data_IF_036276622938
#
_entry.id   IF_036276622938
#
_cell.length_a   1.000
_cell.length_b   1.000
_cell.length_c   1.000
_cell.angle_alpha   90.00
_cell.angle_beta   90.00
_cell.angle_gamma   90.00
#
_symmetry.space_group_name_H-M   'P 1'
#
loop_
_entity.id
_entity.type
_entity.pdbx_description
1 polymer ?
#
# COMPACT_ATOMS: atom_id res chain seq x y z
N UNK A 1 11.82 -15.02 -16.22
CA UNK A 1 10.08 -15.05 -16.58
C UNK A 1 10.42 -14.14 -17.67
N UNK A 2 10.18 -12.92 -17.23
CA UNK A 2 10.41 -11.48 -17.99
C UNK A 2 11.59 -12.15 -19.29
N UNK A 3 12.82 -12.14 -19.62
CA UNK A 3 13.07 -12.70 -20.87
C UNK A 3 12.92 -13.99 -21.43
N UNK A 4 11.90 -14.77 -20.93
CA UNK A 4 12.18 -15.93 -21.75
C UNK A 4 10.77 -15.51 -22.36
N UNK A 5 9.47 -15.25 -21.77
CA UNK A 5 8.23 -14.90 -22.38
C UNK A 5 7.81 -14.64 -24.04
N UNK A 6 9.09 -13.63 -24.54
CA UNK A 6 8.89 -12.97 -25.79
C UNK A 6 9.25 -14.57 -27.08
N UNK A 7 10.07 -15.72 -26.48
CA UNK A 7 10.38 -16.62 -26.93
C UNK A 7 9.00 -17.86 -26.56
N UNK A 8 8.64 -17.81 -25.80
CA UNK A 8 7.23 -18.54 -25.78
C UNK A 8 6.01 -18.17 -26.41
N UNK A 9 6.23 -16.72 -26.90
CA UNK A 9 5.13 -15.94 -27.57
C UNK A 9 5.19 -16.93 -29.06
N UNK A 10 6.38 -17.29 -29.75
CA UNK A 10 5.96 -17.44 -30.66
C UNK A 10 5.30 -19.36 -30.98
N UNK A 11 4.24 -19.25 -32.14
CA UNK A 11 3.70 -20.02 -32.36
C UNK A 11 1.81 -20.27 -31.20
N UNK A 12 1.95 -19.08 -30.84
CA UNK A 12 0.68 -18.77 -29.56
C UNK A 12 -0.26 -18.19 -30.30
N UNK A 13 -1.47 -18.44 -30.04
CA UNK A 13 -2.88 -17.75 -30.70
C UNK A 13 -2.53 -16.49 -30.23
N UNK A 14 -3.13 -15.59 -30.93
CA UNK A 14 -3.45 -14.18 -30.63
C UNK A 14 -4.03 -13.93 -29.30
N UNK A 15 -4.94 -14.66 -28.73
CA UNK A 15 -5.27 -14.65 -27.45
C UNK A 15 -4.53 -15.15 -26.82
N UNK A 16 -3.79 -16.03 -26.51
CA UNK A 16 -2.81 -16.68 -25.35
C UNK A 16 -1.24 -15.66 -25.41
N UNK A 17 -1.30 -14.88 -26.66
CA UNK A 17 -0.65 -13.46 -26.99
C UNK A 17 -0.63 -12.68 -26.26
N UNK A 18 -1.89 -12.09 -26.49
CA UNK A 18 -2.69 -10.84 -25.67
C UNK A 18 -2.80 -11.27 -24.04
N UNK A 19 -2.82 -12.44 -23.53
CA UNK A 19 -2.92 -13.02 -22.41
C UNK A 19 -1.74 -13.05 -21.73
N UNK A 20 -0.37 -13.48 -22.60
CA UNK A 20 1.01 -13.32 -22.29
C UNK A 20 1.53 -12.21 -22.16
N UNK A 21 1.13 -11.15 -22.91
CA UNK A 21 1.48 -9.72 -22.69
C UNK A 21 1.29 -9.19 -21.63
N UNK A 22 -0.15 -9.44 -20.75
CA UNK A 22 -0.52 -9.12 -19.54
C UNK A 22 0.27 -9.22 -18.39
N UNK A 23 0.41 -10.80 -18.61
CA UNK A 23 1.98 -11.92 -17.67
C UNK A 23 2.79 -10.77 -18.02
N UNK A 24 3.41 -10.66 -19.06
CA UNK A 24 4.58 -10.13 -18.60
C UNK A 24 4.37 -8.37 -18.43
N UNK A 25 3.85 -7.43 -18.45
CA UNK A 25 3.70 -6.27 -17.41
C UNK A 25 3.61 -6.94 -16.56
N UNK A 26 2.54 -7.48 -15.69
CA UNK A 26 2.76 -8.07 -14.15
C UNK A 26 3.68 -8.34 -13.75
N UNK A 27 4.81 -9.23 -14.37
CA UNK A 27 6.10 -9.68 -14.02
C UNK A 27 7.04 -8.15 -14.04
N UNK A 28 6.89 -7.41 -15.02
CA UNK A 28 7.66 -5.99 -15.01
C UNK A 28 7.25 -4.90 -13.65
N UNK A 29 6.08 -5.14 -13.32
CA UNK A 29 5.13 -4.36 -12.12
C UNK A 29 6.19 -4.80 -11.14
N UNK A 30 5.79 -6.43 -10.94
CA UNK A 30 6.60 -7.05 -9.80
C UNK A 30 7.74 -6.76 -9.65
N UNK A 31 8.85 -6.72 -10.73
CA UNK A 31 10.16 -6.60 -10.64
C UNK A 31 10.72 -5.11 -9.71
N UNK A 32 9.63 -4.19 -10.48
CA UNK A 32 9.74 -2.43 -10.10
C UNK A 32 9.53 -2.30 -8.27
N UNK A 33 8.57 -3.27 -7.87
CA UNK A 33 7.88 -3.07 -6.94
C UNK A 33 8.84 -3.81 -5.67
N UNK A 34 9.77 -4.83 -6.35
CA UNK A 34 10.95 -5.66 -5.56
C UNK A 34 11.93 -4.39 -5.63
N UNK A 35 12.46 -3.81 -6.60
CA UNK A 35 13.17 -2.60 -6.05
C UNK A 35 12.91 -1.87 -5.77
N UNK A 36 12.02 -1.19 -5.71
CA UNK A 36 11.64 0.05 -4.61
C UNK A 36 11.59 -0.70 -3.13
N UNK A 37 10.75 -2.03 -2.75
CA UNK A 37 11.08 -2.22 -1.74
C UNK A 37 12.47 -2.47 -0.99
N UNK A 38 13.25 -2.47 -1.61
CA UNK A 38 14.39 -2.88 -1.29
C UNK A 38 15.35 -1.19 -1.44
N UNK A 39 15.00 -0.56 -1.97
CA UNK A 39 15.48 1.02 -1.62
C UNK A 39 15.08 1.66 -0.49
N UNK A 40 13.58 1.33 -0.11
CA UNK A 40 13.11 1.45 1.30
C UNK A 40 13.62 1.24 2.37
N UNK A 41 14.21 -0.06 2.14
CA UNK A 41 14.90 -0.78 3.17
C UNK A 41 16.29 -0.77 3.34
N UNK A 42 17.25 -0.75 2.34
CA UNK A 42 18.54 -0.44 2.22
C UNK A 42 19.05 0.40 1.78
N UNK A 43 18.42 1.34 1.39
CA UNK A 43 19.05 2.66 1.30
C UNK A 43 18.65 4.04 1.52
N UNK A 44 19.16 5.10 1.29
CA UNK A 44 18.78 6.44 1.58
C UNK A 44 17.75 6.68 0.98
N UNK A 45 16.88 7.76 1.49
CA UNK A 45 16.09 8.24 1.15
C UNK A 45 15.97 8.81 -0.54
N UNK A 46 15.54 8.66 -1.64
CA UNK A 46 15.98 9.31 -2.70
C UNK A 46 15.61 10.52 -2.76
N UNK A 47 16.89 10.83 -3.18
CA UNK A 47 17.46 12.91 -3.36
C UNK A 47 17.88 12.87 -4.46
N UNK A 48 17.16 13.81 -5.26
CA UNK A 48 17.05 13.76 -6.92
C UNK A 48 18.88 14.63 -6.72
N UNK A 49 19.05 15.50 -5.75
CA UNK A 49 20.78 16.21 -5.77
C UNK A 49 21.31 15.27 -5.24
N UNK A 50 21.43 14.30 -4.87
CA UNK A 50 22.43 13.23 -4.75
C UNK A 50 22.18 12.01 -5.13
N UNK A 51 21.08 11.73 -6.05
CA UNK A 51 20.46 10.45 -5.96
C UNK A 51 21.93 9.87 -6.99
N UNK A 52 22.41 10.34 -7.71
CA UNK A 52 23.53 9.72 -8.74
C UNK A 52 24.64 9.50 -8.02
N UNK A 53 25.34 9.66 -6.83
CA UNK A 53 25.95 9.28 -5.79
C UNK A 53 25.78 8.91 -4.93
N UNK A 54 24.15 8.38 -4.56
CA UNK A 54 23.77 7.54 -3.17
C UNK A 54 23.97 6.56 -3.75
N UNK A 55 24.43 5.53 -3.43
CA UNK A 55 24.74 3.64 -3.28
C UNK A 55 22.84 3.46 -3.35
N UNK A 56 22.97 2.79 -4.51
CA UNK A 56 21.20 2.24 -4.06
C UNK A 56 21.01 0.45 -3.95
N UNK A 57 20.95 -0.32 -5.10
CA UNK A 57 21.16 -1.95 -4.87
C UNK A 57 21.95 -2.12 -6.43
N UNK A 58 22.44 -3.73 -6.19
CA UNK A 58 22.38 -4.48 -7.50
C UNK A 58 21.48 -4.00 -8.13
N UNK A 59 21.39 -4.02 -9.40
CA UNK A 59 20.77 -4.22 -10.62
C UNK A 59 20.88 -5.51 -11.76
N UNK A 60 20.31 -6.64 -11.43
CA UNK A 60 19.81 -8.17 -11.70
C UNK A 60 18.72 -8.07 -12.74
N UNK A 61 19.16 -7.52 -13.46
CA UNK A 61 17.74 -8.63 -14.89
C UNK A 61 17.40 -9.55 -15.78
N UNK A 62 18.40 -10.52 -15.64
CA UNK A 62 18.59 -11.91 -15.66
C UNK A 62 18.65 -12.85 -14.71
N UNK A 63 17.91 -14.02 -14.79
CA UNK A 63 17.81 -15.09 -14.13
C UNK A 63 19.79 -15.93 -14.20
N UNK A 64 20.51 -15.58 -13.25
CA UNK A 64 21.47 -15.98 -13.72
C UNK A 64 22.20 -16.53 -12.51
N UNK A 65 21.60 -17.18 -10.96
CA UNK A 65 21.80 -17.66 -9.59
C UNK A 65 23.31 -18.39 -9.90
N UNK A 66 23.86 -17.85 -8.80
CA UNK A 66 25.34 -18.62 -8.88
C UNK A 66 26.10 -18.39 -7.04
N UNK A 67 26.81 -19.58 -7.12
CA UNK A 67 27.43 -19.59 -5.08
C UNK A 67 28.36 -18.54 -5.08
N UNK A 68 28.64 -18.23 -6.32
CA UNK A 68 29.78 -16.82 -5.97
C UNK A 68 29.05 -15.60 -6.36
N UNK A 69 29.61 -14.85 -5.16
CA UNK A 69 28.87 -13.71 -4.77
C UNK A 69 29.45 -12.81 -5.94
N UNK A 70 31.33 -12.96 -6.36
CA UNK A 70 31.47 -11.86 -7.54
C UNK A 70 31.20 -12.27 -8.64
N UNK A 71 30.11 -13.16 -8.72
CA UNK A 71 29.29 -13.09 -10.57
C UNK A 71 28.57 -11.92 -10.24
N UNK A 72 27.91 -11.03 -9.21
CA UNK A 72 26.71 -10.39 -9.23
C UNK A 72 27.33 -8.93 -9.18
N UNK A 73 26.64 -7.87 -10.19
CA UNK A 73 27.21 -6.64 -10.22
C UNK A 73 26.94 -5.95 -8.86
N UNK A 74 27.86 -5.27 -9.12
CA UNK A 74 27.88 -3.93 -7.31
C UNK A 74 26.54 -3.31 -7.41
N UNK A 75 26.83 -2.60 -6.21
CA UNK A 75 25.69 -1.61 -5.94
C UNK A 75 25.44 -0.80 -7.35
N UNK A 76 24.34 -0.61 -7.88
CA UNK A 76 24.21 0.62 -8.45
C UNK A 76 24.00 2.00 -7.87
N UNK A 77 24.07 3.20 -8.50
CA UNK A 77 23.78 4.46 -7.76
C UNK A 77 22.21 4.43 -7.73
N UNK A 78 21.32 5.18 -6.52
CA UNK A 78 19.78 5.74 -6.41
C UNK A 78 19.47 6.11 -7.90
N UNK A 79 19.86 6.31 -8.34
CA UNK A 79 19.00 7.38 -9.82
C UNK A 79 19.48 6.26 -10.72
N UNK A 80 20.03 5.32 -10.64
CA UNK A 80 20.02 4.46 -11.97
C UNK A 80 19.13 2.79 -11.60
N UNK A 81 18.74 2.83 -9.94
CA UNK A 81 17.73 2.29 -9.81
C UNK A 81 16.07 2.56 -9.48
N UNK A 82 16.02 3.98 -9.52
CA UNK A 82 14.72 4.39 -10.28
C UNK A 82 14.50 4.97 -11.16
N UNK A 83 15.78 4.86 -12.48
CA UNK A 83 15.33 4.60 -13.75
C UNK A 83 15.09 3.00 -14.18
N UNK A 84 15.70 2.39 -13.32
CA UNK A 84 15.13 1.19 -13.58
C UNK A 84 13.49 0.72 -13.34
N UNK A 85 13.00 1.15 -12.05
CA UNK A 85 11.84 0.82 -11.55
C UNK A 85 10.87 1.91 -12.78
N UNK A 86 11.40 2.40 -13.26
CA UNK A 86 9.99 3.87 -13.96
C UNK A 86 10.48 2.95 -15.31
N UNK A 87 11.38 2.83 -15.88
CA UNK A 87 11.34 1.83 -17.13
C UNK A 87 10.60 0.56 -17.17
N UNK A 88 10.69 -0.28 -15.99
CA UNK A 88 9.48 -1.79 -15.89
C UNK A 88 7.89 -1.05 -15.68
N UNK A 89 7.76 0.09 -14.84
CA UNK A 89 6.56 1.05 -14.60
C UNK A 89 5.96 1.09 -15.96
N UNK A 90 6.58 1.85 -16.75
CA UNK A 90 6.52 1.96 -18.18
C UNK A 90 6.20 0.56 -19.34
N UNK A 91 7.09 0.02 -18.95
CA UNK A 91 6.52 -1.65 -19.64
C UNK A 91 5.08 -2.53 -19.24
N UNK A 92 4.99 -1.98 -17.75
CA UNK A 92 3.65 -2.95 -17.37
C UNK A 92 2.60 -1.78 -17.61
N UNK A 93 2.56 -0.48 -17.73
CA UNK A 93 1.42 0.37 -18.37
C UNK A 93 1.25 -0.12 -20.07
N UNK A 94 2.18 -0.32 -20.70
CA UNK A 94 1.90 -1.00 -22.29
C UNK A 94 1.13 -1.94 -22.19
N UNK A 95 1.13 -3.14 -20.77
CA UNK A 95 0.92 -4.11 -21.07
C UNK A 95 -0.23 -4.67 -20.64
N UNK A 96 -0.53 -3.88 -19.28
CA UNK A 96 -2.15 -4.07 -18.24
C UNK A 96 -3.08 -3.62 -19.25
N UNK A 97 -3.34 -4.17 -19.74
CA UNK A 97 -4.98 -3.80 -20.15
C UNK A 97 -6.14 -3.98 -19.67
N UNK A 98 -6.04 -4.85 -18.45
CA UNK A 98 -7.30 -4.71 -17.46
C UNK A 98 -7.83 -3.65 -17.18
N UNK A 99 -9.08 -3.54 -17.17
CA UNK A 99 -9.84 -1.88 -16.28
C UNK A 99 -9.73 -2.20 -14.81
N UNK A 100 -9.72 -1.02 -14.23
CA UNK A 100 -9.78 -1.17 -12.58
C UNK A 100 -11.28 -1.25 -12.21
N UNK A 101 -11.33 -2.00 -11.00
CA UNK A 101 -12.02 -2.14 -10.14
C UNK A 101 -11.83 -2.09 -8.96
N UNK A 102 -13.28 -1.53 -7.99
CA UNK A 102 -12.99 -2.12 -6.25
C UNK A 102 -12.48 -3.08 -6.08
N UNK A 103 -11.89 -3.42 -5.11
CA UNK A 103 -11.20 -4.51 -4.63
C UNK A 103 -10.95 -5.46 -5.54
N UNK A 104 -10.54 -5.02 -6.46
CA UNK A 104 -9.78 -6.37 -7.94
C UNK A 104 -8.81 -7.34 -7.31
N UNK A 105 -8.78 -8.40 -7.58
CA UNK A 105 -8.02 -9.44 -6.63
C UNK A 105 -5.93 -9.75 -7.54
N UNK A 106 -7.02 -8.98 -9.18
CA UNK A 106 -5.99 -9.13 -10.40
C UNK A 106 -4.97 -7.48 -10.03
N UNK A 107 -3.88 -7.32 -10.47
CA UNK A 107 -3.61 -6.44 -11.04
C UNK A 107 -4.00 -5.54 -12.29
N UNK A 108 -4.77 -4.50 -12.27
CA UNK A 108 -5.24 -3.46 -13.59
C UNK A 108 -4.35 -2.83 -13.62
N UNK A 109 -4.82 -1.92 -14.54
CA UNK A 109 -4.09 -0.53 -15.11
C UNK A 109 -4.25 0.34 -13.97
N UNK A 110 -5.10 0.07 -13.19
CA UNK A 110 -5.34 1.11 -11.83
C UNK A 110 -4.53 1.00 -10.59
N UNK A 111 -4.00 -0.08 -10.61
CA UNK A 111 -2.92 -1.07 -9.78
C UNK A 111 -1.65 -0.33 -10.17
N UNK A 112 -1.50 -0.18 -11.51
CA UNK A 112 -0.19 0.01 -12.72
C UNK A 112 -0.09 1.69 -12.11
N UNK A 113 -1.20 2.66 -11.96
CA UNK A 113 -1.11 3.96 -12.19
C UNK A 113 -0.78 4.50 -10.50
N UNK A 114 -1.41 3.36 -9.51
CA UNK A 114 -1.44 4.06 -7.57
C UNK A 114 -0.18 3.57 -7.46
N UNK A 115 0.64 2.12 -7.89
CA UNK A 115 2.22 2.35 -7.64
C UNK A 115 3.09 3.57 -8.38
N UNK A 116 2.74 3.83 -9.74
CA UNK A 116 3.59 4.81 -10.31
C UNK A 116 3.24 6.69 -9.66
N UNK A 117 1.85 6.93 -8.93
CA UNK A 117 1.60 7.34 -8.15
C UNK A 117 2.89 7.51 -6.91
N UNK A 118 2.84 6.30 -6.32
CA UNK A 118 3.56 6.42 -4.98
C UNK A 118 4.84 6.40 -5.43
N UNK A 119 5.45 5.88 -6.13
CA UNK A 119 7.04 6.21 -6.75
C UNK A 119 7.77 7.69 -7.44
N UNK A 120 6.35 8.31 -8.08
CA UNK A 120 6.99 9.46 -8.51
C UNK A 120 7.03 10.39 -7.40
N UNK A 121 5.91 10.63 -5.79
CA UNK A 121 5.91 11.06 -5.20
C UNK A 121 7.70 10.60 -4.39
N UNK A 122 7.75 9.58 -3.85
CA UNK A 122 8.96 9.28 -3.89
C UNK A 122 10.75 9.91 -4.32
N UNK A 123 10.27 9.80 -5.52
CA UNK A 123 11.37 10.64 -7.22
C UNK A 123 11.30 12.43 -6.24
N UNK A 124 10.60 13.04 -5.71
CA UNK A 124 9.91 14.20 -6.00
C UNK A 124 9.48 14.68 -7.23
N UNK A 125 9.40 13.71 -8.31
CA UNK A 125 8.44 13.93 -9.33
C UNK A 125 6.89 14.60 -9.28
N UNK A 126 6.72 15.24 -8.76
CA UNK A 126 5.87 15.83 -7.92
C UNK A 126 4.56 15.99 -9.40
N UNK A 127 4.76 16.47 -10.13
CA UNK A 127 3.77 16.54 -11.49
C UNK A 127 3.61 15.18 -11.94
N UNK A 128 4.33 14.27 -12.37
CA UNK A 128 3.98 12.84 -12.36
C UNK A 128 3.05 12.40 -11.16
N UNK A 129 3.09 12.48 -10.29
CA UNK A 129 2.51 12.16 -8.84
C UNK A 129 1.13 12.72 -8.69
N UNK A 130 1.22 14.03 -9.30
CA UNK A 130 -0.18 14.59 -9.33
C UNK A 130 -1.06 14.03 -10.31
N UNK A 131 -0.85 14.11 -11.17
CA UNK A 131 -1.28 13.66 -12.37
C UNK A 131 -2.02 12.15 -12.35
N UNK A 132 -1.20 11.01 -11.50
CA UNK A 132 -1.51 9.65 -11.61
C UNK A 132 -2.51 9.66 -10.39
N UNK A 133 -2.60 10.50 -9.18
CA UNK A 133 -3.13 10.51 -8.12
C UNK A 133 -4.75 11.18 -8.33
N UNK A 134 -4.43 12.03 -9.18
CA UNK A 134 -5.95 13.04 -9.51
C UNK A 134 -6.75 11.91 -10.59
N UNK A 135 -6.12 11.36 -11.74
CA UNK A 135 -6.90 10.76 -12.49
C UNK A 135 -7.29 9.55 -12.28
N UNK A 136 -6.87 9.16 -10.77
CA UNK A 136 -7.20 7.95 -9.86
C UNK A 136 -8.74 8.40 -9.31
N UNK A 137 -8.57 9.45 -8.67
CA UNK A 137 -9.59 10.38 -7.85
C UNK A 137 -10.79 10.53 -8.90
N UNK A 138 -10.71 11.58 -10.07
CA UNK A 138 -11.59 11.66 -10.56
C UNK A 138 -12.22 10.82 -11.47
N UNK A 139 -11.85 9.70 -11.49
CA UNK A 139 -12.32 8.20 -12.51
C UNK A 139 -13.51 8.18 -11.41
N UNK A 140 -13.87 8.85 -10.73
CA UNK A 140 -15.22 7.83 -9.29
C UNK A 140 -15.16 6.86 -9.00
N UNK A 141 -14.30 5.54 -9.82
CA UNK A 141 -14.35 4.06 -9.38
C UNK A 141 -13.98 3.73 -8.08
N UNK A 142 -13.52 4.25 -7.52
CA UNK A 142 -12.98 4.56 -5.61
C UNK A 142 -13.42 5.43 -4.77
N UNK A 143 -15.15 5.39 -4.27
CA UNK A 143 -15.75 6.38 -3.20
C UNK A 143 -14.70 6.39 -2.23
N UNK A 144 -14.38 7.25 -1.48
CA UNK A 144 -14.25 7.24 0.16
C UNK A 144 -15.62 6.99 0.84
N UNK A 145 -14.80 6.01 1.96
CA UNK A 145 -15.93 5.91 2.45
C UNK A 145 -16.28 6.46 3.95
N UNK A 146 -17.47 7.22 4.08
CA UNK A 146 -18.01 8.21 4.74
C UNK A 146 -18.55 7.48 6.20
N UNK A 147 -19.33 6.21 6.15
CA UNK A 147 -19.78 5.32 7.38
C UNK A 147 -19.08 4.85 7.90
N UNK A 148 -19.20 5.13 9.34
CA UNK A 148 -18.87 4.15 10.29
C UNK A 148 -18.72 2.44 10.26
N UNK A 149 -19.66 1.84 10.16
CA UNK A 149 -19.43 0.63 9.89
C UNK A 149 -18.45 0.15 8.50
N UNK A 150 -19.67 0.96 7.39
CA UNK A 150 -19.05 0.41 6.18
C UNK A 150 -17.34 0.63 6.29
N UNK A 151 -16.77 1.55 6.88
CA UNK A 151 -15.34 2.16 7.31
C UNK A 151 -14.77 0.88 7.90
N UNK A 152 -15.02 0.36 8.94
CA UNK A 152 -14.92 -1.10 9.92
C UNK A 152 -14.98 -2.33 9.30
N UNK A 153 -15.61 -2.42 8.06
CA UNK A 153 -16.50 -3.26 7.85
C UNK A 153 -15.15 -3.72 6.37
N UNK A 154 -14.30 -2.40 5.94
CA UNK A 154 -13.81 -2.80 5.51
C UNK A 154 -12.62 -3.65 5.98
N UNK A 155 -12.18 -3.17 6.91
CA UNK A 155 -10.77 -4.00 8.10
C UNK A 155 -11.19 -5.58 8.52
N UNK A 156 -12.36 -5.59 9.23
CA UNK A 156 -13.35 -6.58 9.67
C UNK A 156 -13.28 -7.50 8.11
N UNK A 157 -14.10 -7.46 6.93
CA UNK A 157 -14.88 -8.62 6.11
C UNK A 157 -14.13 -8.23 5.02
N UNK A 158 -12.73 -7.36 4.64
CA UNK A 158 -12.46 -7.01 3.37
C UNK A 158 -13.53 -6.22 2.19
N UNK A 159 -14.07 -5.46 3.05
CA UNK A 159 -15.30 -5.33 2.38
C UNK A 159 -15.20 -3.90 2.04
N UNK A 160 -14.45 -3.13 1.38
CA UNK A 160 -14.60 -1.71 0.85
C UNK A 160 -14.14 -1.65 -0.33
N UNK A 161 -15.08 -0.52 -0.85
CA UNK A 161 -14.80 0.29 -2.40
C UNK A 161 -13.56 0.75 -2.50
N UNK A 162 -12.37 1.39 -0.94
CA UNK A 162 -11.68 2.06 -1.49
C UNK A 162 -10.47 1.38 -2.03
N UNK A 163 -10.58 0.34 -1.73
CA UNK A 163 -9.37 -0.65 -2.09
C UNK A 163 -9.10 -0.81 -4.17
N UNK A 164 -8.20 -0.37 -4.40
CA UNK A 164 -7.46 0.08 -5.66
C UNK A 164 -7.27 -1.68 -6.23
N UNK A 165 -6.56 -2.35 -5.08
CA UNK A 165 -5.80 -3.95 -5.43
C UNK A 165 -6.00 -4.14 -4.24
N UNK A 166 -6.55 -5.31 -4.00
CA UNK A 166 -6.60 -5.89 -2.79
C UNK A 166 -6.29 -7.63 -3.04
N UNK A 167 -5.34 -8.01 -2.59
CA UNK A 167 -4.48 -9.82 -3.22
C UNK A 167 -5.64 -10.61 -2.39
N UNK A 168 -6.14 -11.02 -3.14
CA UNK A 168 -6.71 -12.51 -2.70
C UNK A 168 -6.63 -13.82 -1.57
N UNK A 169 -6.98 -13.83 -1.19
CA UNK A 169 -6.80 -14.89 0.42
C UNK A 169 -7.76 -15.74 0.39
N UNK A 170 -7.76 -17.27 0.63
CA UNK A 170 -8.87 -18.38 1.17
C UNK A 170 -8.58 -18.62 2.31
N UNK A 171 -9.40 -19.47 3.00
CA UNK A 171 -9.04 -20.66 4.19
C UNK A 171 -8.11 -21.71 3.99
N UNK A 172 -7.49 -21.95 2.36
CA UNK A 172 -6.65 -22.83 1.54
C UNK A 172 -5.37 -22.13 0.99
N UNK A 173 -5.30 -21.02 0.81
CA UNK A 173 -4.76 -20.15 0.00
C UNK A 173 -4.28 -18.98 0.44
N UNK A 174 -3.73 -18.74 1.99
CA UNK A 174 -3.31 -17.24 2.80
C UNK A 174 -1.58 -18.05 3.67
N UNK A 175 -1.14 -17.45 3.24
CA UNK A 175 0.49 -17.21 4.28
C UNK A 175 0.16 -18.53 5.30
N UNK A 176 1.11 -19.29 5.81
CA UNK A 176 0.99 -20.18 6.75
C UNK A 176 1.10 -19.49 7.89
N UNK A 177 1.91 -18.41 7.85
CA UNK A 177 2.61 -17.66 9.26
C UNK A 177 1.84 -16.38 9.57
N UNK A 178 2.70 -15.75 10.35
CA UNK A 178 2.20 -14.12 10.78
C UNK A 178 1.40 -12.89 9.68
N UNK A 179 0.26 -12.71 10.34
CA UNK A 179 -0.49 -11.54 10.06
C UNK A 179 -0.06 -10.33 10.59
N UNK A 180 -0.14 -8.96 9.85
CA UNK A 180 -0.23 -8.03 10.94
C UNK A 180 -0.96 -7.75 11.89
N UNK A 181 -2.05 -8.25 11.75
CA UNK A 181 -2.72 -8.54 13.60
C UNK A 181 -2.48 -9.05 14.04
N UNK A 182 -1.64 -10.01 14.05
CA UNK A 182 -0.77 -10.72 14.84
C UNK A 182 0.35 -10.37 15.64
N UNK A 183 1.00 -9.28 15.09
CA UNK A 183 1.54 -8.21 16.09
C UNK A 183 1.03 -7.15 16.90
N UNK A 184 -0.18 -6.83 16.64
CA UNK A 184 -0.58 -5.55 16.90
C UNK A 184 -1.64 -6.06 17.91
N UNK A 185 -2.39 -7.03 18.14
CA UNK A 185 -3.37 -7.53 18.79
C UNK A 185 -3.71 -9.55 18.77
N UNK A 186 -3.14 -9.79 20.08
CA UNK A 186 -3.32 -11.59 19.98
C UNK A 186 -3.98 -11.61 21.43
N UNK A 187 -5.38 -12.06 21.45
CA UNK A 187 -6.34 -12.34 22.15
C UNK A 187 -5.59 -13.77 23.29
N UNK A 188 -5.48 -13.42 24.47
CA UNK A 188 -4.51 -14.43 25.48
C UNK A 188 -5.77 -14.90 26.23
N UNK A 189 -5.29 -16.18 27.07
CA UNK A 189 -6.69 -16.97 28.21
C UNK A 189 -8.08 -16.75 27.41
N UNK A 190 -9.18 -17.48 28.01
CA UNK A 190 -10.33 -17.99 27.81
C UNK A 190 -11.68 -16.06 28.14
N UNK A 191 -10.43 -15.14 28.77
CA UNK A 191 -11.42 -14.17 28.84
C UNK A 191 -11.43 -12.94 27.72
N UNK A 192 -12.60 -12.70 26.99
CA UNK A 192 -12.53 -12.34 25.50
C UNK A 192 -11.80 -10.59 25.65
N UNK A 193 -10.98 -10.10 26.52
CA UNK A 193 -10.97 -8.80 26.85
C UNK A 193 -9.05 -8.85 27.29
N UNK A 194 -8.75 -9.52 27.39
CA UNK A 194 -7.30 -9.89 27.25
C UNK A 194 -6.40 -10.11 26.35
N UNK A 195 -5.52 -9.59 25.96
CA UNK A 195 -4.29 -9.72 24.96
C UNK A 195 -2.76 -9.48 24.79
N UNK A 196 -2.10 -9.24 24.49
CA UNK A 196 -0.45 -9.56 24.40
C UNK A 196 -0.01 -9.11 23.01
N UNK A 197 -0.12 -8.18 22.32
CA UNK A 197 0.20 -7.44 21.29
C UNK A 197 2.15 -7.23 21.95
N UNK A 198 2.48 -6.97 20.13
CA UNK A 198 4.00 -6.85 20.19
C UNK A 198 4.52 -5.19 20.01
N UNK A 199 2.96 -4.42 20.09
CA UNK A 199 3.41 -2.99 19.71
C UNK A 199 2.11 -2.79 20.19
N UNK A 200 2.23 -1.35 21.10
CA UNK A 200 0.88 -0.48 21.41
C UNK A 200 1.29 0.49 20.92
N UNK A 201 0.06 1.78 20.73
CA UNK A 201 0.16 3.11 19.89
C UNK A 201 0.73 3.92 21.41
N UNK A 202 1.30 4.73 20.69
CA UNK A 202 2.07 5.71 21.36
C UNK A 202 0.31 6.73 21.75
N UNK A 203 0.48 7.23 23.02
CA UNK A 203 -0.36 8.36 23.60
C UNK A 203 -1.06 9.45 22.65
N UNK A 204 0.30 9.89 21.86
CA UNK A 204 0.09 10.83 21.55
C UNK A 204 -0.27 10.60 19.58
N UNK A 205 -0.42 9.15 19.52
CA UNK A 205 -1.26 9.03 18.18
C UNK A 205 -2.29 8.67 18.75
N UNK A 206 -3.04 8.14 19.60
CA UNK A 206 -4.26 7.90 19.83
C UNK A 206 -5.10 9.57 20.23
N UNK A 207 -4.34 10.38 20.44
CA UNK A 207 -5.21 12.09 20.77
C UNK A 207 -4.50 12.60 20.00
N UNK A 208 -4.33 12.48 18.70
CA UNK A 208 -4.51 12.48 17.51
C UNK A 208 -6.00 12.47 16.24
N UNK A 209 -6.56 11.67 17.01
CA UNK A 209 -8.20 11.04 16.16
C UNK A 209 -9.08 11.66 17.25
N UNK A 210 -9.96 12.22 16.64
CA UNK A 210 -11.35 12.61 17.37
C UNK A 210 -12.03 11.09 17.61
N UNK A 211 -12.00 10.97 19.15
CA UNK A 211 -12.61 9.50 19.46
C UNK A 211 -14.12 9.68 19.15
N UNK A 212 -14.93 10.40 19.01
CA UNK A 212 -16.20 10.78 18.73
C UNK A 212 -17.30 10.72 17.50
N UNK A 213 -16.18 11.97 16.84
CA UNK A 213 -16.61 12.21 15.24
C UNK A 213 -15.46 10.96 14.26
N UNK A 214 -14.28 10.84 14.59
CA UNK A 214 -13.61 10.16 13.53
C UNK A 214 -13.70 8.38 13.17
N UNK A 215 -14.54 8.37 12.35
CA UNK A 215 -15.19 6.97 11.73
C UNK A 215 -13.95 5.85 11.68
N UNK A 216 -12.49 6.67 11.98
CA UNK A 216 -11.47 5.87 11.67
C UNK A 216 -11.05 5.11 13.18
N UNK A 217 -11.41 5.92 14.23
CA UNK A 217 -11.15 5.19 15.47
C UNK A 217 -11.81 4.15 16.33
N UNK A 218 -12.96 4.01 16.18
CA UNK A 218 -13.44 2.89 16.43
C UNK A 218 -12.96 1.60 15.74
N UNK A 219 -12.77 1.75 14.54
CA UNK A 219 -11.58 1.12 12.95
C UNK A 219 -10.77 0.41 13.49
N UNK A 220 -9.45 1.56 13.73
CA UNK A 220 -8.50 1.15 14.23
C UNK A 220 -8.24 0.49 15.79
N UNK A 221 -8.85 1.34 16.71
CA UNK A 221 -8.38 1.35 18.17
C UNK A 221 -9.43 0.81 18.92
N UNK A 222 -9.07 -0.03 20.00
CA UNK A 222 -9.96 -0.42 20.42
C UNK A 222 -9.01 -0.68 22.61
N UNK A 223 -9.80 -0.31 23.31
CA UNK A 223 -9.55 -0.55 24.73
C UNK A 223 -9.78 -1.99 25.55
N UNK A 224 -8.21 -2.61 25.51
CA UNK A 224 -7.88 -4.07 26.00
C UNK A 224 -7.54 -4.01 27.20
N UNK A 225 -7.08 -5.05 28.25
CA UNK A 225 -6.55 -5.43 29.11
C UNK A 225 -5.31 -6.24 28.58
N UNK A 226 -3.85 -5.57 28.19
CA UNK A 226 -2.84 -6.05 27.72
C UNK A 226 -2.22 -6.47 29.10
N UNK A 227 -2.02 -7.38 28.78
CA UNK A 227 -0.91 -8.49 29.39
C UNK A 227 0.83 -8.37 29.22
N UNK A 228 1.48 -8.71 29.57
CA UNK A 228 2.68 -7.95 29.93
C UNK A 228 3.72 -8.94 30.85
N UNK A 229 4.84 -8.86 31.01
CA UNK A 229 5.71 -9.15 31.69
C UNK A 229 5.84 -7.94 33.11
N UNK A 230 5.01 -7.39 33.59
CA UNK A 230 5.01 -6.66 34.68
C UNK A 230 3.90 -6.70 34.63
N UNK A 231 2.41 -7.23 34.58
CA UNK A 231 1.11 -7.57 34.85
C UNK A 231 0.26 -6.98 33.77
N UNK A 232 -0.86 -6.50 34.22
CA UNK A 232 -1.90 -6.44 33.54
C UNK A 232 -2.27 -4.99 33.33
N UNK A 233 -2.72 -4.08 32.75
CA UNK A 233 -2.74 -2.64 32.25
C UNK A 233 -3.97 -2.45 30.70
N UNK A 234 -4.90 -1.72 31.10
CA UNK A 234 -5.96 -0.97 30.37
C UNK A 234 -5.50 0.11 29.11
N UNK A 235 -5.47 -0.22 27.83
CA UNK A 235 -4.74 0.74 27.05
C UNK A 235 -5.66 0.56 25.75
N UNK A 236 -5.28 1.13 25.29
CA UNK A 236 -5.78 1.38 23.70
C UNK A 236 -4.98 0.87 22.49
N UNK A 237 -5.03 -0.29 21.89
CA UNK A 237 -4.67 -0.77 21.17
C UNK A 237 -4.89 -1.12 19.69
N UNK A 238 -4.10 -1.04 18.34
CA UNK A 238 -4.13 -0.70 17.24
C UNK A 238 -5.38 -2.75 16.75
N UNK A 239 -6.30 -2.51 16.67
CA UNK A 239 -7.35 -3.65 16.20
C UNK A 239 -7.59 -3.35 14.36
N UNK A 240 -6.82 -2.37 14.09
CA UNK A 240 -7.11 -2.45 12.34
C UNK A 240 -7.14 -3.62 11.57
N UNK A 241 -6.62 -4.89 11.89
CA UNK A 241 -6.42 -6.20 11.10
C UNK A 241 -7.02 -7.30 12.28
N UNK A 242 -8.08 -7.47 12.50
CA UNK A 242 -8.70 -8.06 13.36
C UNK A 242 -9.00 -9.81 12.79
N UNK A 243 -8.88 -9.81 12.11
CA UNK A 243 -9.13 -11.71 10.97
C UNK A 243 -10.36 -11.23 10.45
N UNK A 244 -10.39 -11.51 8.90
CA UNK A 244 -11.40 -11.66 8.50
C UNK A 244 -12.36 -13.15 9.01
N UNK A 245 -13.21 -13.42 9.39
CA UNK A 245 -14.30 -14.51 9.66
C UNK A 245 -14.09 -15.40 8.77
N UNK A 246 -13.88 -14.81 7.03
CA UNK A 246 -14.26 -15.89 6.25
C UNK A 246 -12.90 -16.62 5.91
N UNK A 247 -11.90 -16.32 6.91
CA UNK A 247 -10.33 -16.80 6.56
C UNK A 247 -10.12 -17.58 7.62
N UNK A 248 -10.98 -18.56 8.70
CA UNK A 248 -10.47 -19.07 9.89
C UNK A 248 -11.96 -19.65 10.09
N UNK A 249 -11.90 -20.68 11.25
CA UNK A 249 -12.78 -21.44 12.11
C UNK A 249 -12.06 -21.79 13.14
N UNK A 250 -13.35 -21.48 14.05
CA UNK A 250 -12.81 -21.14 15.30
C UNK A 250 -11.83 -19.65 16.00
N UNK A 251 -11.00 -19.68 16.34
CA UNK A 251 -10.35 -18.93 16.70
C UNK A 251 -9.69 -17.54 15.71
N UNK A 252 -9.32 -16.44 15.37
CA UNK A 252 -9.11 -15.56 14.56
C UNK A 252 -7.63 -15.58 14.43
N UNK A 253 -7.35 -16.28 13.39
CA UNK A 253 -5.91 -16.32 12.82
C UNK A 253 -5.50 -14.77 12.11
N UNK A 254 -6.24 -13.79 12.54
CA UNK A 254 -5.54 -12.16 12.22
C UNK A 254 -5.43 -11.68 10.88
N UNK A 255 -5.92 -12.88 9.90
CA UNK A 255 -5.68 -12.73 8.84
C UNK A 255 -6.62 -11.95 7.94
N UNK A 256 -6.40 -10.86 7.54
CA UNK A 256 -7.66 -9.71 6.80
C UNK A 256 -6.94 -9.48 5.35
N UNK A 257 -7.56 -9.60 3.98
CA UNK A 257 -6.85 -9.34 2.52
C UNK A 257 -5.68 -8.43 2.38
N UNK A 258 -4.81 -8.29 1.80
CA UNK A 258 -4.44 -6.88 1.92
C UNK A 258 -4.79 -5.93 1.07
N UNK A 259 -4.70 -4.66 1.66
CA UNK A 259 -4.83 -3.95 0.14
C UNK A 259 -4.20 -3.01 0.57
N UNK A 260 -3.68 -3.21 -0.97
CA UNK A 260 -2.22 -2.95 -1.81
C UNK A 260 -1.96 -1.46 -1.91
N UNK A 261 -2.94 -1.06 -2.25
CA UNK A 261 -3.32 0.54 -2.66
C UNK A 261 -5.11 0.39 -2.34
N UNK A 262 -5.12 2.23 -1.65
CA UNK A 262 -6.48 2.38 -1.71
C UNK A 262 -6.73 4.06 -1.67
N UNK A 263 -7.48 4.29 -2.37
CA UNK A 263 -7.67 5.76 -2.81
C UNK A 263 -7.60 6.87 -1.82
N UNK A 264 -7.96 6.75 -0.54
CA UNK A 264 -7.07 7.33 0.06
C UNK A 264 -5.89 8.18 0.03
N UNK A 265 -4.78 6.62 -0.13
CA UNK A 265 -3.54 6.89 -0.44
C UNK A 265 -3.43 8.12 -1.47
N UNK A 266 -3.94 8.00 -2.80
CA UNK A 266 -3.69 9.15 -3.92
C UNK A 266 -4.27 10.50 -3.64
N UNK A 267 -5.52 10.60 -2.63
CA UNK A 267 -5.69 11.88 -1.71
C UNK A 267 -4.19 12.62 -1.20
N UNK A 268 -3.46 11.41 -0.03
CA UNK A 268 -2.70 12.24 -0.01
C UNK A 268 -1.19 12.12 -0.17
N UNK A 269 -1.05 11.36 -1.34
CA UNK A 269 -0.25 11.74 -2.46
C UNK A 269 -0.12 12.76 -3.36
N UNK A 270 -1.78 13.44 -4.19
CA UNK A 270 -2.21 14.40 -4.63
C UNK A 270 -2.06 15.75 -3.45
N UNK A 271 -2.53 15.74 -2.25
CA UNK A 271 -2.28 16.55 -1.00
C UNK A 271 -0.81 16.92 -0.75
N UNK A 272 0.16 16.39 -0.91
CA UNK A 272 1.42 16.41 -0.47
C UNK A 272 2.08 16.76 -1.90
N UNK A 273 2.10 16.46 -3.40
CA UNK A 273 2.62 16.74 -3.99
C UNK A 273 2.33 17.81 -4.44
N UNK A 274 0.90 18.17 -4.75
CA UNK A 274 0.32 20.07 -4.87
C UNK A 274 1.43 20.29 -3.49
N UNK A 275 1.27 20.65 -2.98
CA UNK A 275 2.28 21.15 -1.74
C UNK A 275 3.52 21.64 -1.90
N UNK A 276 4.41 20.29 -2.11
CA UNK A 276 5.81 21.04 -2.68
C UNK A 276 5.64 21.13 -4.12
N UNK A 277 5.24 21.19 -4.91
CA UNK A 277 4.85 21.93 -5.92
C UNK A 277 3.84 23.62 -5.86
N UNK A 278 4.20 24.24 -4.87
CA UNK A 278 3.69 25.64 -4.69
C UNK A 278 1.88 25.80 -4.76
N UNK A 279 1.26 24.43 -4.82
CA UNK A 279 -0.11 24.54 -4.81
C UNK A 279 -0.96 24.16 -3.95
N UNK A 280 -1.12 25.23 -2.76
CA UNK A 280 -1.34 24.93 -1.30
C UNK A 280 -2.90 25.00 -1.39
N UNK A 281 -3.64 25.45 -2.65
CA UNK A 281 -4.81 25.37 -2.24
C UNK A 281 -5.38 23.95 -2.99
N UNK A 282 -5.09 23.56 -3.87
CA UNK A 282 -5.19 22.47 -4.05
C UNK A 282 -5.06 20.97 -3.33
N UNK A 283 -3.78 20.98 -2.64
CA UNK A 283 -2.84 20.31 -1.30
C UNK A 283 -3.94 20.36 -0.03
N UNK A 284 -4.83 21.41 0.29
CA UNK A 284 -5.61 21.68 1.00
C UNK A 284 -6.90 21.38 0.66
N UNK A 285 -7.39 21.14 -0.67
CA UNK A 285 -8.85 21.02 -1.29
C UNK A 285 -8.74 19.24 -0.75
N UNK A 286 -7.95 18.46 -1.10
CA UNK A 286 -7.35 17.11 -1.08
C UNK A 286 -7.04 16.66 0.27
N UNK A 287 -7.03 17.36 1.10
CA UNK A 287 -6.78 17.25 2.45
C UNK A 287 -8.01 17.40 3.48
N UNK A 288 -9.02 18.23 2.47
CA UNK A 288 -9.97 18.27 3.09
C UNK A 288 -11.34 17.49 2.73
N UNK A 289 -11.35 17.33 1.88
CA UNK A 289 -12.18 16.14 0.90
C UNK A 289 -11.83 14.53 1.86
N UNK A 290 -10.31 14.09 2.15
CA UNK A 290 -10.27 12.88 2.83
C UNK A 290 -10.64 13.43 4.36
N UNK A 291 -10.65 14.71 4.70
CA UNK A 291 -11.12 14.63 6.25
C UNK A 291 -12.54 14.81 6.54
N UNK A 292 -13.33 15.17 5.66
CA UNK A 292 -14.42 15.30 5.83
C UNK A 292 -15.22 14.04 5.56
N UNK A 293 -14.54 13.16 4.80
CA UNK A 293 -15.18 11.56 4.50
C UNK A 293 -14.85 10.81 6.41
N UNK A 294 -13.89 11.49 6.74
CA UNK A 294 -13.70 11.06 8.03
C UNK A 294 -13.75 11.02 9.03
N UNK A 295 -14.47 12.81 9.34
CA UNK A 295 -14.45 13.11 10.54
C UNK A 295 -15.81 14.20 10.48
N UNK A 296 -16.81 13.81 11.36
CA UNK A 296 -18.27 14.13 10.98
C UNK A 296 -18.23 15.77 11.59
N UNK A 297 -18.68 16.69 11.21
CA UNK A 297 -18.66 18.01 11.15
C UNK A 297 -17.12 18.69 11.24
N UNK A 298 -16.49 18.16 10.04
CA UNK A 298 -14.96 18.94 9.57
C UNK A 298 -15.51 19.78 8.82
N UNK A 299 -14.40 21.38 9.28
CA UNK A 299 -15.14 22.03 8.42
C UNK A 299 -13.44 22.26 7.79
N UNK A 300 -13.55 22.73 6.34
CA UNK A 300 -12.53 22.98 6.08
C UNK A 300 -11.56 23.53 5.85
N UNK A 301 -9.97 23.44 6.13
CA UNK A 301 -9.10 24.26 6.23
C UNK A 301 -8.25 24.58 5.58
N UNK A 302 -7.67 26.02 5.21
CA UNK A 302 -6.66 26.12 4.46
C UNK A 302 -5.35 25.80 5.03
N UNK A 303 -4.30 24.98 4.84
CA UNK A 303 -3.22 24.60 5.16
C UNK A 303 -2.09 25.66 4.49
N UNK A 304 -1.02 26.02 5.48
CA UNK A 304 0.25 26.58 4.81
C UNK A 304 1.43 25.60 4.59
N UNK A 305 2.27 24.80 4.31
CA UNK A 305 2.99 23.74 4.18
C UNK A 305 4.16 24.12 5.05
N UNK A 306 4.02 25.08 5.84
CA UNK A 306 5.18 26.01 6.79
C UNK A 306 4.13 25.40 7.97
N UNK A 307 5.39 24.10 9.00
CA UNK A 307 5.07 23.72 10.30
C UNK A 307 5.95 24.46 11.29
#
# INVERSE_FOLDING_TARGET
MIERVPELMDGATDSDRAQMEIYLGEAYLSRAMAYFDLTLRYCKDYEPSSASSDMGVPIVLKYAPSADAGTYPGRASMEEVYKQIVSDLGEATKRITVEGEPRSAYLTQDGVKAFKARVALQMHDWNTAISASTDLINSNKYPLITDAKKYADMWLNDNGDEAIWQISQSMTERPATSSPGSYLFVEVGDEDNTCKPDYVPESGIINAFDQENDIRFGAYFTKRTVSSGIGYVDLFICTKYPGNPELYSGKSNYHNKQKAFRISEMYLIAAEAYAQNGNSREASAMLNALRTARIANWSAEEYSGDA
#
